data_IF_428277357567
#
_entry.id   IF_428277357567
#
_cell.length_a   1.000
_cell.length_b   1.000
_cell.length_c   1.000
_cell.angle_alpha   90.00
_cell.angle_beta   90.00
_cell.angle_gamma   90.00
#
_symmetry.space_group_name_H-M   'P 1'
#
loop_
_entity.id
_entity.type
_entity.pdbx_description
1 polymer ?
#
# COMPACT_ATOMS: atom_id res chain seq x y z
N UNK A 1 -19.45 0.08 0.24
CA UNK A 1 -18.91 -0.08 -1.26
C UNK A 1 -17.45 -0.01 -0.68
N UNK A 2 -16.60 -1.04 -1.72
CA UNK A 2 -15.42 -1.48 -1.35
C UNK A 2 -14.11 -0.53 -1.99
N UNK A 3 -13.57 -0.45 -0.61
CA UNK A 3 -12.82 0.72 -1.21
C UNK A 3 -11.71 0.47 -1.22
N UNK A 4 -10.75 0.50 -2.59
CA UNK A 4 -9.91 0.06 -2.66
C UNK A 4 -8.26 1.63 -2.95
N UNK A 5 -7.36 1.51 -2.19
CA UNK A 5 -6.29 2.55 -2.66
C UNK A 5 -5.22 1.32 -3.49
N UNK A 6 -4.27 2.35 -4.45
CA UNK A 6 -3.28 2.18 -5.41
C UNK A 6 -1.65 3.39 -4.66
N UNK A 7 -0.72 2.33 -4.37
CA UNK A 7 0.54 2.86 -3.97
C UNK A 7 1.39 2.54 -4.72
N UNK A 8 1.49 3.61 -5.87
CA UNK A 8 2.19 3.14 -7.23
C UNK A 8 4.10 3.88 -6.58
N UNK A 9 4.66 3.12 -7.43
CA UNK A 9 6.42 3.28 -6.96
C UNK A 9 6.92 2.38 -7.23
N UNK A 10 8.23 2.84 -8.14
CA UNK A 10 9.51 1.61 -8.26
C UNK A 10 10.16 0.62 -7.60
N UNK A 11 9.73 0.95 -6.14
CA UNK A 11 9.91 -0.20 -5.00
C UNK A 11 11.49 -0.64 -4.89
N UNK A 12 11.97 0.16 -5.91
CA UNK A 12 13.44 -0.89 -6.06
C UNK A 12 14.40 0.74 -5.18
N UNK A 13 15.16 -0.06 -4.09
CA UNK A 13 15.07 -1.23 -3.20
C UNK A 13 13.58 -1.07 -2.59
N UNK A 14 12.93 -1.90 -1.64
CA UNK A 14 12.28 -2.04 -0.76
C UNK A 14 12.09 -1.46 0.53
N UNK A 15 11.56 -0.83 1.18
CA UNK A 15 12.10 0.02 2.32
C UNK A 15 11.16 -0.31 3.58
N UNK A 16 11.51 -0.50 5.12
CA UNK A 16 10.47 -0.60 6.00
C UNK A 16 9.56 0.51 5.63
N UNK A 17 9.68 1.70 5.44
CA UNK A 17 8.72 3.17 5.25
C UNK A 17 7.79 2.36 4.02
N UNK A 18 7.82 1.83 3.36
CA UNK A 18 6.75 1.17 1.96
C UNK A 18 6.41 -0.35 3.16
N UNK A 19 6.67 -1.18 3.75
CA UNK A 19 5.99 -2.06 4.57
C UNK A 19 5.16 -1.44 5.39
N UNK A 20 5.37 -0.37 6.22
CA UNK A 20 4.59 0.13 7.05
C UNK A 20 3.16 1.27 6.54
N UNK A 21 3.69 1.79 5.52
CA UNK A 21 2.35 2.03 4.57
C UNK A 21 1.59 0.95 4.17
N UNK A 22 1.72 0.14 3.86
CA UNK A 22 0.98 -0.71 3.68
C UNK A 22 0.44 -1.32 4.35
N UNK A 23 0.73 -1.80 5.93
CA UNK A 23 0.30 -2.49 7.14
C UNK A 23 -0.69 -0.84 7.35
N UNK A 24 -0.69 0.27 6.95
CA UNK A 24 -1.55 1.56 7.63
C UNK A 24 -2.83 1.49 6.30
N UNK A 25 -2.38 1.32 5.03
CA UNK A 25 -3.64 1.32 4.18
C UNK A 25 -4.45 -0.14 4.19
N UNK A 26 -3.96 -1.00 4.47
CA UNK A 26 -5.04 -2.23 5.30
C UNK A 26 -5.82 -1.91 6.27
N UNK A 27 -5.68 -1.19 7.24
CA UNK A 27 -6.46 -0.94 8.29
C UNK A 27 -7.98 -0.06 7.45
N UNK A 28 -7.39 1.10 6.41
CA UNK A 28 -7.86 1.89 5.83
C UNK A 28 -9.07 1.55 4.64
N UNK A 29 -8.35 0.18 4.07
CA UNK A 29 -8.97 0.08 2.86
C UNK A 29 -9.04 -1.54 2.39
N UNK A 30 -10.70 -1.61 2.12
CA UNK A 30 -10.45 -3.96 1.71
C UNK A 30 -9.49 -4.07 0.75
N UNK A 31 -8.93 -3.36 -0.22
CA UNK A 31 -7.61 -3.64 -0.92
C UNK A 31 -6.53 -2.97 -1.02
N UNK A 32 -5.42 -3.01 -1.25
CA UNK A 32 -4.50 -2.00 -1.79
C UNK A 32 -3.66 -2.73 -2.95
N UNK A 33 -3.64 -1.78 -3.73
CA UNK A 33 -2.78 -2.78 -5.02
C UNK A 33 -1.42 -1.84 -5.50
N UNK A 34 -0.43 -2.40 -4.78
CA UNK A 34 0.90 -2.08 -5.31
C UNK A 34 1.57 -1.83 -6.40
N UNK A 35 1.97 -1.11 -7.64
CA UNK A 35 2.24 -0.87 -8.97
C UNK A 35 3.31 -0.04 -9.42
#
# INVERSE_FOLDING_TARGET
MSKIAIYPGSFDPITNGHIDIIKRSLSLFDKVIIA
#
